data_IF_162024847839
#
_entry.id   IF_162024847839
#
_cell.length_a   1.000
_cell.length_b   1.000
_cell.length_c   1.000
_cell.angle_alpha   90.00
_cell.angle_beta   90.00
_cell.angle_gamma   90.00
#
_symmetry.space_group_name_H-M   'P 1'
#
loop_
_entity.id
_entity.type
_entity.pdbx_description
1 polymer ?
#
# COMPACT_ATOMS: atom_id res chain seq x y z
N UNK A 1 -1.18 22.05 -6.73
CA UNK A 1 0.25 23.23 -6.59
C UNK A 1 1.51 23.20 -6.53
N UNK A 2 1.84 22.50 -5.08
CA UNK A 2 3.59 22.09 -4.53
C UNK A 2 4.30 21.24 -6.35
N UNK A 3 3.76 19.98 -6.46
CA UNK A 3 4.61 19.72 -7.40
C UNK A 3 4.82 20.61 -8.59
N UNK A 4 3.97 21.29 -9.22
CA UNK A 4 4.11 22.27 -10.50
C UNK A 4 5.34 22.78 -10.31
N UNK A 5 5.01 23.58 -9.06
CA UNK A 5 5.89 24.59 -8.45
C UNK A 5 7.78 23.91 -8.01
N UNK A 6 7.67 23.01 -7.58
CA UNK A 6 8.98 22.09 -7.09
C UNK A 6 9.53 21.80 -8.35
N UNK A 7 8.86 21.19 -9.59
CA UNK A 7 9.32 20.76 -10.72
C UNK A 7 8.92 21.37 -12.05
N UNK A 8 9.78 22.61 -12.20
CA UNK A 8 9.50 23.45 -13.57
C UNK A 8 10.33 23.53 -14.47
N UNK A 9 10.57 21.83 -14.43
CA UNK A 9 11.17 21.20 -15.51
C UNK A 9 10.12 20.74 -16.40
N UNK A 10 8.81 20.43 -16.12
CA UNK A 10 7.88 19.43 -16.21
C UNK A 10 8.20 17.84 -16.20
N UNK A 11 9.20 17.49 -15.15
CA UNK A 11 9.17 16.54 -15.32
C UNK A 11 9.26 16.08 -13.46
N UNK A 12 8.40 15.34 -12.91
CA UNK A 12 8.84 14.91 -11.32
C UNK A 12 8.91 13.21 -11.22
N UNK A 13 8.94 12.77 -10.29
CA UNK A 13 9.28 11.48 -9.35
C UNK A 13 8.00 11.00 -8.87
N UNK A 14 6.87 10.14 -9.26
CA UNK A 14 5.63 10.33 -9.26
C UNK A 14 5.44 9.66 -8.04
N UNK A 15 6.12 8.50 -7.31
CA UNK A 15 6.20 7.97 -6.46
C UNK A 15 6.80 8.58 -5.40
N UNK A 16 7.74 9.64 -5.31
CA UNK A 16 8.59 10.39 -4.42
C UNK A 16 7.23 11.77 -4.27
N UNK A 17 7.00 12.11 -5.11
CA UNK A 17 6.52 13.66 -4.93
C UNK A 17 4.92 13.40 -5.09
N UNK A 18 4.32 12.28 -5.56
CA UNK A 18 2.80 12.58 -5.49
C UNK A 18 2.20 11.01 -4.50
N UNK A 19 2.81 9.64 -5.28
CA UNK A 19 1.68 8.32 -4.93
C UNK A 19 2.16 8.39 -3.29
N UNK A 20 3.38 8.26 -2.52
CA UNK A 20 4.09 8.08 -1.31
C UNK A 20 3.46 8.68 -0.18
N UNK A 21 3.67 10.11 -0.58
CA UNK A 21 2.96 10.87 0.59
C UNK A 21 0.88 10.92 0.68
N UNK A 22 0.74 10.62 -0.21
CA UNK A 22 -0.96 10.24 0.25
C UNK A 22 -1.41 9.39 1.11
N UNK A 23 -0.84 8.14 1.61
CA UNK A 23 -1.21 7.31 2.22
C UNK A 23 -0.55 7.33 3.33
N UNK A 24 0.80 8.04 3.94
CA UNK A 24 1.54 8.20 4.65
C UNK A 24 0.33 9.46 5.28
N UNK A 25 -0.22 10.64 4.65
CA UNK A 25 -0.24 11.82 5.22
C UNK A 25 -1.88 11.05 5.71
N UNK A 26 -2.37 10.30 5.37
CA UNK A 26 -3.75 9.63 5.34
C UNK A 26 -3.89 9.23 6.95
N UNK A 27 -2.71 7.97 7.04
CA UNK A 27 -2.76 7.18 8.25
C UNK A 27 -2.17 7.91 9.42
N UNK A 28 -0.86 8.90 8.99
CA UNK A 28 -0.41 10.00 10.13
C UNK A 28 -2.37 10.68 10.77
N UNK A 29 -2.65 11.20 9.77
CA UNK A 29 -3.87 11.47 10.65
C UNK A 29 -4.77 11.05 11.06
N UNK A 30 -5.62 9.86 10.33
CA UNK A 30 -6.19 8.81 11.62
C UNK A 30 -5.35 8.65 12.90
N UNK A 31 -4.12 8.33 12.95
CA UNK A 31 -3.91 7.89 13.64
C UNK A 31 -3.61 9.36 15.51
N UNK A 32 -4.41 10.29 14.62
CA UNK A 32 -3.75 11.71 15.07
C UNK A 32 -2.41 12.61 15.31
N UNK A 33 -1.37 11.90 14.43
CA UNK A 33 0.15 12.56 14.66
C UNK A 33 0.04 14.13 13.72
N UNK A 34 0.33 14.60 14.82
CA UNK A 34 0.66 15.86 14.26
C UNK A 34 1.46 16.34 13.07
N UNK A 35 1.05 17.03 12.10
CA UNK A 35 1.07 17.86 10.73
C UNK A 35 2.85 17.88 10.69
N UNK A 36 3.32 18.40 11.89
CA UNK A 36 4.88 18.77 11.80
C UNK A 36 5.52 17.42 11.68
N UNK A 37 5.15 16.58 12.23
CA UNK A 37 5.78 15.14 12.21
C UNK A 37 5.86 14.24 11.07
N UNK A 38 4.67 14.97 10.21
CA UNK A 38 4.60 14.00 8.94
C UNK A 38 5.88 13.25 8.17
N UNK A 39 6.77 14.16 8.10
CA UNK A 39 7.78 13.95 7.34
C UNK A 39 9.02 13.02 7.89
N UNK A 40 8.80 12.73 9.20
CA UNK A 40 9.91 12.10 9.71
C UNK A 40 9.09 11.08 10.23
N UNK A 41 7.55 10.63 10.65
CA UNK A 41 7.12 10.09 10.41
C UNK A 41 6.83 8.26 9.24
N UNK A 42 6.92 9.41 7.82
CA UNK A 42 7.27 8.83 6.30
C UNK A 42 8.63 8.32 6.61
N UNK A 43 9.53 9.13 6.98
CA UNK A 43 11.20 8.56 6.59
C UNK A 43 11.42 7.17 7.55
N UNK A 44 10.91 7.00 8.94
CA UNK A 44 10.92 5.70 9.44
C UNK A 44 9.93 4.84 9.11
N UNK A 45 8.71 5.10 8.76
CA UNK A 45 8.20 4.04 8.07
C UNK A 45 8.26 3.47 6.74
N UNK A 46 8.92 4.20 5.82
CA UNK A 46 9.76 3.97 4.70
C UNK A 46 10.67 2.81 5.48
N UNK A 47 11.83 2.88 5.76
CA UNK A 47 13.00 2.42 6.98
C UNK A 47 12.83 1.53 7.62
N UNK A 48 11.90 1.18 8.31
CA UNK A 48 10.97 0.13 8.57
C UNK A 48 10.26 -1.03 7.92
N UNK A 49 9.56 -0.54 6.51
CA UNK A 49 9.09 -1.20 5.59
C UNK A 49 10.30 -2.29 4.76
N UNK A 50 11.45 -1.26 4.74
CA UNK A 50 12.28 -1.88 3.85
C UNK A 50 13.07 -3.05 4.65
N UNK A 51 13.09 -2.90 5.66
CA UNK A 51 14.22 -3.92 6.49
C UNK A 51 12.97 -4.90 7.29
N UNK A 52 11.66 -5.05 7.20
CA UNK A 52 10.75 -5.61 8.11
C UNK A 52 10.90 -7.07 6.63
N UNK A 53 10.37 -5.98 5.16
CA UNK A 53 10.19 -7.36 3.98
C UNK A 53 11.10 -7.75 3.09
N UNK A 54 12.45 -7.09 3.24
CA UNK A 54 13.38 -7.30 2.44
C UNK A 54 14.42 -8.26 3.37
N UNK A 55 14.47 -10.01 2.60
CA UNK A 55 15.39 -11.00 3.07
C UNK A 55 16.74 -10.45 2.67
N UNK A 56 16.89 -9.55 2.05
CA UNK A 56 18.26 -9.21 1.53
C UNK A 56 18.84 -7.84 2.07
N UNK A 57 17.99 -7.21 3.11
CA UNK A 57 19.02 -6.25 4.01
C UNK A 57 19.90 -6.10 4.04
N UNK A 58 21.01 -5.38 3.75
CA UNK A 58 22.19 -5.20 4.11
C UNK A 58 22.06 -5.03 6.20
N UNK A 59 23.50 -5.03 7.05
CA UNK A 59 24.03 -5.06 7.99
C UNK A 59 23.23 -2.94 8.57
N UNK A 60 23.56 -2.33 7.85
CA UNK A 60 23.37 -1.30 7.55
C UNK A 60 22.12 -0.53 7.59
N UNK A 61 21.19 -1.32 6.60
CA UNK A 61 19.93 -1.19 6.55
C UNK A 61 18.68 -2.19 7.61
N UNK A 62 19.41 -3.23 8.04
CA UNK A 62 18.58 -3.41 9.42
C UNK A 62 19.06 -2.86 10.72
N UNK A 63 20.25 -1.97 11.08
CA UNK A 63 20.54 -0.97 12.18
C UNK A 63 19.61 0.14 11.71
N UNK A 64 19.30 0.68 10.55
CA UNK A 64 18.63 1.85 10.48
C UNK A 64 17.04 1.74 11.00
N UNK A 65 16.69 0.25 10.47
CA UNK A 65 15.23 -0.07 10.50
C UNK A 65 15.09 -0.18 12.15
N UNK A 66 15.83 -0.78 12.97
CA UNK A 66 16.13 -1.24 14.35
C UNK A 66 15.58 0.54 14.99
N UNK A 67 16.54 1.37 14.31
CA UNK A 67 16.40 3.04 15.10
C UNK A 67 15.02 3.57 14.69
N UNK A 68 14.60 3.14 13.54
CA UNK A 68 13.34 3.49 12.68
C UNK A 68 12.25 3.20 13.76
N UNK A 69 12.08 2.12 13.93
CA UNK A 69 11.13 0.95 14.53
C UNK A 69 11.04 1.51 16.61
N UNK A 70 12.41 2.00 17.18
CA UNK A 70 12.45 2.65 18.47
C UNK A 70 11.73 3.81 18.36
N UNK A 71 12.12 5.07 17.18
CA UNK A 71 11.40 6.20 17.00
C UNK A 71 10.14 6.18 17.08
N UNK A 72 9.71 5.00 16.51
CA UNK A 72 8.24 4.76 16.18
C UNK A 72 7.66 4.41 17.19
N UNK A 73 8.12 3.47 17.70
CA UNK A 73 7.84 3.06 19.50
C UNK A 73 7.55 4.33 20.63
N UNK A 74 8.46 5.06 20.07
CA UNK A 74 8.48 6.43 21.14
C UNK A 74 7.99 7.30 20.76
N UNK A 75 7.36 7.64 19.71
CA UNK A 75 5.83 8.51 19.28
C UNK A 75 4.94 8.21 19.74
N UNK A 76 4.58 6.84 19.52
CA UNK A 76 3.54 6.23 19.54
C UNK A 76 2.99 5.99 21.38
N UNK A 77 4.51 6.02 22.25
CA UNK A 77 3.68 6.02 23.72
C UNK A 77 3.93 7.25 24.09
N UNK A 78 4.50 8.59 23.29
CA UNK A 78 3.85 9.97 23.72
C UNK A 78 3.13 9.99 23.36
N UNK A 79 2.27 9.55 22.38
CA UNK A 79 0.58 9.83 21.34
C UNK A 79 -0.24 8.83 22.25
N UNK A 80 -0.20 7.66 22.91
CA UNK A 80 -0.89 7.27 24.08
C UNK A 80 -1.13 8.07 25.43
N UNK A 81 0.18 8.35 26.19
CA UNK A 81 -0.26 9.17 27.15
C UNK A 81 -0.83 10.47 26.71
N UNK A 82 -0.50 10.93 25.76
CA UNK A 82 -1.30 12.18 26.01
C UNK A 82 -2.95 12.08 25.96
N UNK A 83 -3.39 11.04 24.87
CA UNK A 83 -4.46 10.07 24.66
C UNK A 83 -5.37 10.16 26.11
N UNK A 84 -4.54 9.41 26.63
CA UNK A 84 -5.41 9.00 28.59
C UNK A 84 -5.35 10.10 29.14
N UNK A 85 -5.21 11.19 28.83
CA UNK A 85 -5.48 12.55 29.91
C UNK A 85 -6.60 13.22 28.82
N UNK A 86 -6.13 13.41 27.46
CA UNK A 86 -7.44 14.26 26.32
C UNK A 86 -7.08 13.05 25.51
N UNK A 87 -8.88 12.57 25.12
CA UNK A 87 -8.74 11.74 24.18
C UNK A 87 -9.43 12.74 23.29
N UNK A 88 -8.76 12.25 21.85
CA UNK A 88 -9.27 12.69 20.77
C UNK A 88 -10.09 11.88 19.62
N UNK A 89 -10.11 12.75 18.25
CA UNK A 89 -10.95 11.88 17.62
C UNK A 89 -9.94 10.90 16.24
N UNK A 90 -9.38 10.29 16.87
CA UNK A 90 -8.40 9.77 16.36
C UNK A 90 -8.13 8.02 17.10
N UNK A 91 -7.85 7.25 16.13
CA UNK A 91 -7.17 5.77 16.30
C UNK A 91 -6.94 5.73 17.14
N UNK A 92 -5.54 6.26 17.97
CA UNK A 92 -4.98 5.96 19.37
C UNK A 92 -5.84 6.44 20.06
N UNK A 93 -6.69 7.35 20.47
CA UNK A 93 -7.64 7.48 21.17
C UNK A 93 -8.85 5.97 21.48
N UNK A 94 -9.18 5.83 20.25
CA UNK A 94 -10.57 5.00 19.80
C UNK A 94 -9.67 3.46 21.24
N UNK A 95 -8.21 3.10 20.49
CA UNK A 95 -7.55 1.74 21.56
C UNK A 95 -6.67 1.99 22.81
N UNK A 96 -6.90 3.50 23.43
CA UNK A 96 -6.73 3.78 24.61
C UNK A 96 -8.14 3.32 25.18
N UNK A 97 -9.10 3.38 25.04
CA UNK A 97 -10.02 3.26 25.56
C UNK A 97 -11.16 2.69 25.18
N UNK A 98 -10.52 1.25 24.26
CA UNK A 98 -11.06 0.31 23.82
C UNK A 98 -11.42 -1.07 24.96
N UNK A 99 -12.38 -1.08 25.40
CA UNK A 99 -13.12 -1.94 26.42
C UNK A 99 -13.76 -3.28 25.60
N UNK A 100 -13.39 -4.31 25.88
CA UNK A 100 -14.28 -5.56 24.93
C UNK A 100 -14.00 -6.75 26.03
N UNK A 101 -15.52 -6.66 26.55
CA UNK A 101 -16.01 -7.96 27.77
C UNK A 101 -15.09 -7.89 28.75
N UNK A 102 -14.59 -6.76 29.27
CA UNK A 102 -13.65 -6.16 30.56
C UNK A 102 -12.11 -6.02 30.06
N UNK A 103 -11.86 -6.51 29.18
CA UNK A 103 -10.49 -6.32 28.40
C UNK A 103 -10.30 -5.14 27.87
N UNK A 104 -8.71 -4.80 27.91
CA UNK A 104 -8.71 -3.45 27.61
C UNK A 104 -7.28 -3.75 26.67
N UNK A 105 -6.87 -2.73 25.85
CA UNK A 105 -4.93 -3.23 24.99
C UNK A 105 -4.22 -2.38 26.20
N UNK A 106 -3.39 -3.42 26.63
CA UNK A 106 -2.06 -2.93 26.72
C UNK A 106 -1.26 -1.57 25.88
N UNK A 107 -0.19 -0.53 26.11
CA UNK A 107 0.14 0.12 25.40
C UNK A 107 0.73 -0.23 24.29
N UNK A 108 1.58 -1.82 24.46
CA UNK A 108 2.58 -2.65 23.69
C UNK A 108 1.66 -3.05 22.68
N UNK A 109 0.11 -3.32 22.93
CA UNK A 109 -0.41 -4.02 21.90
C UNK A 109 -0.99 -2.66 20.85
N UNK A 110 -1.03 -1.75 21.69
CA UNK A 110 -1.71 -0.19 20.95
C UNK A 110 -0.48 -0.08 19.49
N UNK A 111 0.30 0.31 20.95
CA UNK A 111 1.94 0.76 19.56
C UNK A 111 2.48 -0.76 18.78
N UNK A 112 1.94 -1.67 18.56
CA UNK A 112 1.70 -3.02 18.03
C UNK A 112 0.68 -3.02 16.21
N UNK A 113 -0.27 -2.41 17.06
CA UNK A 113 -1.09 -2.15 16.11
C UNK A 113 -1.20 -0.81 15.61
N UNK A 114 -0.39 0.20 15.82
CA UNK A 114 -0.43 1.73 15.25
C UNK A 114 0.72 1.38 13.81
N UNK A 115 1.59 0.32 14.42
CA UNK A 115 2.95 0.55 13.78
C UNK A 115 2.42 -0.94 12.40
N UNK A 116 1.66 -1.83 13.00
CA UNK A 116 1.22 -2.50 11.78
C UNK A 116 0.07 -1.70 10.68
N UNK A 117 -0.64 -0.77 11.03
CA UNK A 117 -1.39 -0.10 10.20
C UNK A 117 -0.57 0.62 10.02
N UNK A 118 0.51 1.77 10.31
CA UNK A 118 1.46 2.33 9.53
C UNK A 118 2.03 1.69 8.26
N UNK A 119 3.30 0.38 8.57
CA UNK A 119 3.72 -0.74 7.61
C UNK A 119 2.66 -1.33 6.47
N UNK A 120 1.29 -1.54 6.96
CA UNK A 120 0.41 -2.01 5.97
C UNK A 120 -0.10 -1.05 4.91
N UNK A 121 -0.40 -0.14 5.45
CA UNK A 121 -1.03 1.21 4.84
C UNK A 121 -0.22 1.68 3.89
N UNK A 122 1.06 2.22 4.07
CA UNK A 122 1.82 2.90 3.73
C UNK A 122 2.44 2.63 1.87
N UNK A 123 3.00 1.52 2.23
CA UNK A 123 3.80 1.45 1.15
C UNK A 123 3.01 0.50 -0.33
N UNK A 124 1.52 -0.55 0.43
CA UNK A 124 1.33 -1.04 -0.46
C UNK A 124 0.17 -0.24 -1.25
N UNK A 125 -0.03 0.95 -0.87
CA UNK A 125 -0.96 1.99 -1.78
C UNK A 125 -0.29 2.82 -2.14
N UNK A 126 0.72 3.31 -2.20
CA UNK A 126 1.97 4.01 -2.88
C UNK A 126 1.78 3.23 -4.04
N UNK A 127 2.23 1.49 -4.13
CA UNK A 127 2.29 0.78 -5.02
C UNK A 127 1.01 0.79 -5.94
N UNK A 128 0.06 1.01 -5.36
CA UNK A 128 -1.25 0.98 -5.91
C UNK A 128 -1.29 1.48 -6.79
N UNK A 129 -0.90 3.01 -6.34
CA UNK A 129 -1.44 4.25 -6.77
C UNK A 129 -0.41 3.96 -8.33
N UNK A 130 1.05 4.15 -7.66
CA UNK A 130 2.42 3.47 -9.04
C UNK A 130 2.20 3.02 -10.18
N UNK A 131 1.58 1.65 -9.49
CA UNK A 131 0.82 0.68 -10.96
C UNK A 131 0.15 0.99 -11.77
N UNK A 132 -1.32 1.56 -10.79
CA UNK A 132 -2.17 2.47 -11.90
C UNK A 132 -2.04 3.33 -12.58
N UNK A 133 -0.92 4.07 -12.37
CA UNK A 133 -0.91 5.69 -13.02
C UNK A 133 0.04 4.90 -14.48
N UNK A 134 1.06 3.71 -14.15
CA UNK A 134 2.02 3.29 -15.02
C UNK A 134 0.87 2.45 -15.94
N UNK A 135 0.15 1.40 -15.75
CA UNK A 135 -0.83 0.39 -16.34
C UNK A 135 -1.48 1.58 -17.14
N UNK A 136 -2.18 2.67 -16.33
CA UNK A 136 -2.74 3.62 -17.76
C UNK A 136 -1.81 4.38 -18.75
N UNK A 137 -0.78 4.83 -18.44
CA UNK A 137 0.42 5.17 -19.21
C UNK A 137 0.51 4.02 -20.36
N UNK A 138 0.95 3.14 -20.03
CA UNK A 138 1.24 2.12 -21.00
C UNK A 138 -0.06 1.38 -21.98
N UNK A 139 -1.04 2.18 -21.48
CA UNK A 139 -2.12 1.53 -22.07
C UNK A 139 -2.98 2.68 -22.69
N UNK A 140 -2.46 3.94 -23.22
CA UNK A 140 -3.31 4.84 -23.80
C UNK A 140 -4.56 4.82 -24.50
N UNK A 141 -5.18 3.76 -24.96
CA UNK A 141 -6.74 3.66 -25.43
C UNK A 141 -7.37 3.56 -24.32
N UNK A 142 -6.99 2.85 -23.02
CA UNK A 142 -7.70 3.02 -21.49
C UNK A 142 -7.47 3.93 -20.59
N UNK A 143 -6.27 4.51 -20.85
CA UNK A 143 -6.62 6.33 -20.56
C UNK A 143 -7.80 7.34 -20.85
N UNK A 144 -7.33 7.36 -22.44
CA UNK A 144 -8.45 8.03 -22.72
C UNK A 144 -10.01 7.65 -22.73
N UNK A 145 -10.25 6.38 -22.59
CA UNK A 145 -11.53 5.64 -21.90
C UNK A 145 -11.95 6.30 -20.51
N UNK A 146 -11.06 6.15 -19.43
CA UNK A 146 -11.01 6.70 -18.41
C UNK A 146 -10.92 8.21 -18.22
N UNK A 147 -10.65 9.21 -18.91
CA UNK A 147 -10.55 10.70 -19.35
C UNK A 147 -12.37 10.84 -19.81
N UNK A 148 -12.47 10.18 -20.77
CA UNK A 148 -14.11 10.24 -21.42
C UNK A 148 -15.43 10.25 -20.40
N UNK A 149 -15.11 8.98 -19.70
CA UNK A 149 -15.87 8.71 -18.52
C UNK A 149 -14.96 8.06 -17.24
N UNK A 150 -14.64 8.98 -16.16
CA UNK A 150 -14.82 9.64 -14.82
C UNK A 150 -15.17 8.68 -13.77
N UNK A 151 -16.55 7.77 -14.05
CA UNK A 151 -17.27 6.76 -13.62
C UNK A 151 -16.36 5.99 -13.52
N UNK A 152 -15.54 5.26 -14.44
CA UNK A 152 -14.89 4.27 -15.03
C UNK A 152 -14.18 4.07 -13.75
N UNK A 153 -13.60 5.26 -12.78
CA UNK A 153 -12.29 5.08 -11.37
C UNK A 153 -12.10 3.87 -11.03
N UNK A 154 -13.65 3.57 -10.51
CA UNK A 154 -13.84 2.74 -9.42
C UNK A 154 -13.33 1.12 -10.10
N UNK A 155 -13.66 1.10 -11.14
CA UNK A 155 -13.28 -0.18 -12.38
C UNK A 155 -11.91 -0.49 -12.52
N UNK A 156 -11.30 1.22 -12.93
CA UNK A 156 -10.25 1.23 -12.70
C UNK A 156 -9.19 0.56 -11.69
N UNK A 157 -9.46 1.11 -10.61
CA UNK A 157 -8.50 1.05 -9.56
C UNK A 157 -8.68 -0.80 -9.14
N UNK A 158 -9.83 -1.50 -9.71
CA UNK A 158 -10.07 -3.08 -9.47
C UNK A 158 -9.28 -3.90 -10.56
N UNK A 159 -9.29 -3.09 -12.04
CA UNK A 159 -8.54 -3.95 -12.50
C UNK A 159 -6.90 -3.96 -12.58
N UNK A 160 -6.83 -2.44 -12.08
CA UNK A 160 -5.56 -2.17 -11.54
C UNK A 160 -4.66 -3.32 -10.10
N UNK A 161 -5.12 -3.05 -9.55
CA UNK A 161 -5.52 -5.09 -8.11
C UNK A 161 -5.40 -5.88 -8.92
N UNK A 162 -5.94 -6.22 -9.82
CA UNK A 162 -6.26 -7.61 -10.80
C UNK A 162 -4.51 -7.75 -11.58
N UNK A 163 -4.51 -6.86 -12.55
CA UNK A 163 -3.58 -6.78 -13.31
C UNK A 163 -2.28 -6.23 -13.15
N UNK A 164 -1.97 -5.83 -11.88
CA UNK A 164 -1.01 -5.30 -11.41
C UNK A 164 -0.60 -5.36 -10.08
N UNK A 165 -1.17 -6.51 -8.89
CA UNK A 165 -1.19 -6.49 -7.77
C UNK A 165 0.31 -5.87 -7.02
N UNK A 166 0.28 -4.93 -5.36
CA UNK A 166 0.94 -4.36 -5.55
C UNK A 166 1.55 -5.99 -4.33
N UNK A 167 0.46 -6.53 -3.91
CA UNK A 167 1.12 -8.10 -3.27
C UNK A 167 1.49 -8.89 -3.86
N UNK A 168 2.15 -9.72 -3.80
CA UNK A 168 2.17 -10.44 -5.34
C UNK A 168 2.22 -12.22 -4.85
N UNK A 169 1.88 -12.49 -3.25
CA UNK A 169 2.24 -13.24 -2.96
C UNK A 169 2.20 -13.50 -1.00
N UNK A 170 1.05 -14.50 -0.65
CA UNK A 170 0.64 -14.44 0.78
C UNK A 170 1.22 -15.72 1.46
N UNK A 171 2.05 -15.86 2.65
CA UNK A 171 2.59 -16.92 3.42
C UNK A 171 1.37 -17.08 4.44
N UNK A 172 1.56 -18.55 4.67
CA UNK A 172 1.15 -19.60 5.62
C UNK A 172 1.52 -20.48 6.03
N UNK A 173 1.87 -20.94 7.96
CA UNK A 173 2.31 -21.85 8.08
C UNK A 173 1.40 -23.18 8.54
N UNK A 174 1.67 -24.23 8.00
CA UNK A 174 0.67 -25.41 8.34
C UNK A 174 0.36 -25.67 9.89
N UNK A 175 -0.61 -25.55 10.32
CA UNK A 175 -0.93 -25.82 11.93
C UNK A 175 -1.26 -27.12 12.31
N UNK A 176 -1.20 -28.46 11.28
CA UNK A 176 -1.77 -29.69 10.66
C UNK A 176 -1.39 -30.01 9.64
N UNK A 177 -1.33 -31.67 9.96
CA UNK A 177 -0.51 -32.51 8.28
C UNK A 177 -2.01 -31.70 7.41
N UNK A 178 -1.70 -31.71 6.29
CA UNK A 178 -2.64 -31.09 5.05
C UNK A 178 -2.05 -31.85 3.82
N UNK A 179 -3.03 -31.82 3.17
CA UNK A 179 -3.23 -32.53 1.55
C UNK A 179 -3.46 -31.26 0.72
N UNK A 180 -2.85 -30.90 -0.15
CA UNK A 180 -3.41 -29.97 -1.26
C UNK A 180 -3.42 -30.15 -2.43
N UNK A 181 -4.59 -30.61 -2.91
CA UNK A 181 -4.44 -31.50 -4.25
C UNK A 181 -3.12 -32.34 -5.05
N UNK A 182 -2.85 -33.36 -3.66
CA UNK A 182 -2.31 -34.13 -3.65
C UNK A 182 -0.84 -34.13 -3.31
N UNK A 183 -0.42 -32.85 -2.89
CA UNK A 183 0.47 -32.71 -1.99
C UNK A 183 0.27 -32.09 -0.81
N UNK A 184 1.43 -33.69 -0.11
CA UNK A 184 1.69 -33.11 1.42
C UNK A 184 1.93 -31.92 1.62
N UNK A 185 1.67 -31.70 3.13
CA UNK A 185 2.41 -30.66 3.64
C UNK A 185 1.99 -31.20 4.84
N UNK A 186 3.37 -31.18 5.52
CA UNK A 186 3.45 -31.37 7.08
C UNK A 186 3.14 -30.34 8.56
N UNK A 187 2.82 -30.45 9.34
CA UNK A 187 2.66 -29.62 10.50
C UNK A 187 4.12 -28.51 10.22
N UNK A 188 3.68 -27.27 10.37
CA UNK A 188 4.84 -26.47 10.75
C UNK A 188 5.69 -25.91 8.99
N UNK A 189 5.34 -26.69 7.89
CA UNK A 189 5.71 -26.29 6.62
C UNK A 189 5.02 -25.29 6.22
N UNK A 190 6.05 -23.90 5.71
CA UNK A 190 5.53 -23.06 5.15
C UNK A 190 4.63 -23.04 3.46
N UNK A 191 3.84 -22.50 3.07
CA UNK A 191 3.36 -22.31 1.92
C UNK A 191 3.02 -20.92 1.78
N UNK A 192 3.46 -20.64 0.02
CA UNK A 192 3.06 -19.51 -0.38
C UNK A 192 2.16 -19.80 -1.68
N UNK A 193 1.12 -18.44 -1.24
CA UNK A 193 0.45 -18.75 -2.38
C UNK A 193 -0.07 -17.30 -3.31
N UNK A 194 0.52 -17.51 -4.57
CA UNK A 194 0.66 -16.45 -5.72
C UNK A 194 -1.11 -15.76 -6.03
N UNK A 195 -1.09 -14.52 -5.59
CA UNK A 195 -2.26 -13.95 -5.78
C UNK A 195 -2.21 -12.98 -7.10
N UNK A 196 -0.78 -12.78 -7.20
CA UNK A 196 -0.36 -12.24 -8.99
C UNK A 196 -0.68 -13.50 -9.70
N UNK A 197 -0.50 -14.83 -9.17
CA UNK A 197 -0.97 -15.75 -10.27
C UNK A 197 -2.30 -15.71 -10.49
N UNK A 198 -3.00 -15.84 -9.26
CA UNK A 198 -4.52 -15.86 -9.12
C UNK A 198 -5.06 -15.22 -9.78
N UNK A 199 -4.49 -13.96 -9.72
CA UNK A 199 -5.27 -12.70 -10.73
C UNK A 199 -5.48 -12.62 -12.28
N UNK A 200 -4.24 -13.96 -12.82
CA UNK A 200 -3.89 -13.56 -13.79
C UNK A 200 -4.43 -15.35 -14.52
N UNK A 201 -5.44 -16.12 -13.87
CA UNK A 201 -5.66 -17.48 -14.14
C UNK A 201 -6.78 -17.25 -15.27
N UNK A 202 -5.70 -17.70 -16.68
CA UNK A 202 -6.87 -17.68 -17.98
C UNK A 202 -8.51 -18.68 -17.21
N UNK A 203 -8.14 -19.72 -16.65
CA UNK A 203 -9.70 -20.15 -16.22
C UNK A 203 -10.82 -19.49 -15.89
N UNK A 204 -10.31 -18.12 -15.24
CA UNK A 204 -11.15 -17.38 -14.58
C UNK A 204 -11.58 -15.64 -15.28
N UNK A 205 -9.86 -15.27 -15.38
CA UNK A 205 -10.18 -14.59 -16.65
C UNK A 205 -9.79 -14.47 -17.93
N UNK A 206 -10.93 -13.99 -18.92
CA UNK A 206 -10.18 -13.97 -20.21
C UNK A 206 -9.34 -12.66 -20.72
N UNK A 207 -8.38 -13.11 -21.64
CA UNK A 207 -7.48 -12.55 -21.87
C UNK A 207 -6.61 -11.84 -20.44
N UNK A 208 -6.28 -12.47 -19.21
CA UNK A 208 -5.62 -12.06 -18.33
C UNK A 208 -4.11 -10.92 -18.47
N UNK A 209 -3.93 -10.94 -19.47
CA UNK A 209 -2.66 -10.04 -19.64
C UNK A 209 -2.77 -8.74 -20.24
N UNK A 210 -4.52 -8.80 -20.57
CA UNK A 210 -4.76 -7.67 -20.64
C UNK A 210 -5.03 -6.39 -19.99
N UNK A 211 -4.83 -5.24 -19.77
CA UNK A 211 -5.49 -4.26 -19.04
C UNK A 211 -6.64 -3.64 -19.66
N UNK A 212 -7.85 -3.96 -19.08
CA UNK A 212 -9.08 -3.61 -19.13
C UNK A 212 -10.15 -2.59 -18.63
N UNK A 213 -10.18 -1.52 -18.51
CA UNK A 213 -10.97 -1.05 -16.98
C UNK A 213 -12.60 -0.99 -17.42
N UNK A 214 -12.92 -1.61 -18.22
CA UNK A 214 -14.41 -1.85 -18.68
C UNK A 214 -14.23 -3.42 -18.36
N UNK A 215 -13.68 -4.78 -17.52
CA UNK A 215 -13.46 -5.41 -17.23
C UNK A 215 -14.94 -6.10 -16.51
N UNK A 216 -15.68 -7.06 -16.86
CA UNK A 216 -16.64 -6.79 -15.94
C UNK A 216 -16.75 -7.79 -14.62
N UNK A 217 -15.73 -8.74 -14.73
CA UNK A 217 -15.37 -9.61 -13.80
C UNK A 217 -13.89 -9.50 -13.20
N UNK A 218 -14.02 -8.34 -11.97
CA UNK A 218 -12.88 -8.28 -10.85
C UNK A 218 -12.71 -8.64 -9.56
N UNK A 219 -13.08 -9.70 -9.77
CA UNK A 219 -12.89 -10.62 -8.65
C UNK A 219 -11.41 -10.67 -8.50
N UNK A 220 -10.56 -10.13 -8.07
CA UNK A 220 -9.68 -10.43 -7.10
C UNK A 220 -8.82 -10.62 -6.39
N UNK A 221 -8.16 -11.40 -5.92
CA UNK A 221 -7.38 -11.94 -4.82
C UNK A 221 -6.23 -10.81 -3.94
N UNK A 222 -6.19 -9.56 -4.65
CA UNK A 222 -4.98 -8.76 -4.18
C UNK A 222 -4.97 -8.08 -2.79
N UNK A 223 -5.93 -8.40 -1.97
CA UNK A 223 -6.75 -8.37 -0.41
C UNK A 223 -6.53 -9.54 0.55
N UNK A 224 -6.23 -10.51 -0.68
CA UNK A 224 -6.46 -11.96 0.25
C UNK A 224 -8.08 -12.06 0.66
N UNK A 225 -7.87 -13.27 2.01
CA UNK A 225 -9.44 -13.51 2.08
C UNK A 225 -9.66 -14.31 3.03
N UNK A 226 -10.88 -14.35 3.43
CA UNK A 226 -11.15 -15.50 4.86
C UNK A 226 -11.04 -14.48 5.78
N UNK A 227 -10.60 -15.16 6.88
CA UNK A 227 -9.76 -14.43 8.37
C UNK A 227 -8.76 -13.11 8.12
N UNK A 228 -8.13 -13.47 7.34
CA UNK A 228 -6.69 -12.32 6.85
C UNK A 228 -7.39 -11.54 5.93
N UNK A 229 -8.72 -11.24 5.24
CA UNK A 229 -8.85 -10.41 4.53
C UNK A 229 -8.33 -8.86 5.02
N UNK A 230 -7.58 -8.07 3.96
CA UNK A 230 -7.26 -7.06 4.28
C UNK A 230 -8.16 -5.70 4.73
N UNK A 231 -7.90 -5.05 6.27
CA UNK A 231 -8.68 -4.34 6.97
C UNK A 231 -8.57 -3.31 6.37
N UNK A 232 -7.82 -2.56 5.69
CA UNK A 232 -7.19 -1.42 5.16
C UNK A 232 -8.01 -1.39 3.54
N UNK A 233 -8.57 -2.36 3.16
CA UNK A 233 -9.28 -3.00 1.69
C UNK A 233 -10.23 -1.82 1.17
N UNK A 234 -11.31 -0.78 1.54
CA UNK A 234 -12.10 -0.23 1.53
C UNK A 234 -11.28 1.50 1.47
N UNK A 235 -10.24 1.69 2.57
CA UNK A 235 -9.64 2.81 2.32
C UNK A 235 -8.47 2.91 1.41
N UNK A 236 -7.76 1.62 0.79
CA UNK A 236 -6.68 1.77 -0.27
C UNK A 236 -7.37 2.18 -1.61
N UNK A 237 -9.08 1.52 -1.51
CA UNK A 237 -9.35 2.10 -2.76
C UNK A 237 -10.04 3.38 -3.11
N UNK A 238 -10.50 3.75 -1.98
CA UNK A 238 -10.40 5.34 -1.88
C UNK A 238 -9.66 6.01 -2.13
N UNK A 239 -8.31 6.16 -1.35
CA UNK A 239 -7.41 6.70 -1.63
C UNK A 239 -6.54 6.74 -3.13
N UNK A 240 -6.84 5.38 -3.87
CA UNK A 240 -6.51 5.13 -5.25
C UNK A 240 -7.29 5.83 -6.06
N UNK A 241 -8.52 5.85 -5.75
CA UNK A 241 -9.69 6.39 -7.06
C UNK A 241 -9.28 8.35 -6.59
N UNK A 242 -8.86 8.63 -5.37
CA UNK A 242 -9.06 9.93 -5.64
C UNK A 242 -7.36 10.53 -5.91
N UNK A 243 -6.94 9.59 -5.81
CA UNK A 243 -5.13 10.10 -6.53
C UNK A 243 -5.16 10.13 -7.91
N UNK A 244 -5.69 8.96 -8.33
CA UNK A 244 -5.46 8.76 -9.81
C UNK A 244 -6.60 9.75 -10.33
N UNK A 245 -7.67 9.93 -10.06
CA UNK A 245 -8.40 11.22 -10.94
C UNK A 245 -8.05 12.44 -10.58
N UNK A 246 -7.52 12.76 -9.40
CA UNK A 246 -6.24 13.73 -9.26
C UNK A 246 -5.24 14.08 -10.48
N UNK A 247 -4.96 13.01 -10.27
CA UNK A 247 -3.72 13.06 -10.94
C UNK A 247 -3.77 13.35 -12.56
N UNK A 248 -4.68 12.62 -13.79
CA UNK A 248 -5.23 12.98 -14.62
C UNK A 248 -6.33 14.23 -15.13
N UNK A 249 -6.92 14.47 -13.90
CA UNK A 249 -7.27 15.83 -14.03
C UNK A 249 -6.30 17.22 -14.12
N UNK A 250 -5.50 16.81 -13.28
CA UNK A 250 -4.27 18.05 -13.12
C UNK A 250 -3.56 18.09 -14.15
N UNK A 251 -2.76 16.47 -14.90
CA UNK A 251 -1.94 16.58 -16.12
C UNK A 251 -2.63 15.66 -16.68
N UNK A 252 -3.84 16.22 -17.84
CA UNK A 252 -4.15 15.49 -18.86
C UNK A 252 -3.21 14.37 -19.80
N UNK A 253 -1.86 14.67 -19.74
CA UNK A 253 -1.08 14.69 -21.17
C UNK A 253 -0.23 14.22 -20.48
N UNK A 254 0.07 13.46 -19.32
CA UNK A 254 0.93 13.08 -18.63
C UNK A 254 1.74 11.89 -19.84
N UNK A 255 2.87 11.56 -19.19
CA UNK A 255 3.34 10.90 -20.01
C UNK A 255 4.77 10.13 -19.30
N UNK A 256 5.36 9.22 -19.51
CA UNK A 256 6.78 8.34 -19.49
C UNK A 256 7.48 9.62 -19.72
N UNK A 257 8.81 9.53 -18.86
CA UNK A 257 10.27 10.31 -18.67
C UNK A 257 10.89 9.26 -19.32
N UNK A 258 12.00 10.28 -20.14
CA UNK A 258 13.45 9.24 -20.66
C UNK A 258 14.01 8.84 -18.89
N UNK A 259 13.76 9.19 -18.01
CA UNK A 259 14.61 8.88 -17.00
C UNK A 259 14.35 7.55 -16.35
N UNK A 260 12.80 7.01 -16.87
CA UNK A 260 12.52 5.64 -16.84
C UNK A 260 11.82 4.98 -15.34
N UNK A 261 11.85 4.14 -15.11
CA UNK A 261 11.70 3.94 -13.56
C UNK A 261 12.44 2.89 -13.25
N UNK A 262 12.25 2.17 -11.41
CA UNK A 262 13.01 1.38 -10.90
C UNK A 262 11.79 1.00 -9.79
N UNK A 263 12.31 -0.56 -9.78
CA UNK A 263 11.33 -1.45 -8.67
C UNK A 263 11.84 -1.43 -7.40
N UNK A 264 11.25 -2.00 -6.38
CA UNK A 264 11.61 -2.25 -5.16
C UNK A 264 12.39 -3.91 -5.09
N UNK A 265 13.35 -3.67 -4.65
CA UNK A 265 14.05 -5.35 -4.05
C UNK A 265 13.57 -5.88 -3.20
N UNK A 266 12.65 -5.71 -3.18
CA UNK A 266 11.34 -6.63 -2.04
C UNK A 266 10.36 -7.45 -2.94
N UNK A 267 10.69 -8.85 -2.86
CA UNK A 267 10.37 -10.19 -3.41
C UNK A 267 8.65 -10.50 -3.48
N UNK A 268 8.47 -10.10 -1.94
CA UNK A 268 6.90 -9.94 -1.74
C UNK A 268 6.10 -8.58 -2.08
N UNK A 269 6.80 -7.05 -2.69
CA UNK A 269 5.94 -6.20 -2.96
C UNK A 269 6.47 -6.28 -4.50
N UNK A 270 5.68 -5.85 -5.23
CA UNK A 270 5.28 -5.14 -6.69
C UNK A 270 5.22 -4.34 -6.91
N UNK A 271 6.20 -3.17 -6.60
CA UNK A 271 6.06 -1.28 -7.05
C UNK A 271 7.34 -1.08 -7.34
N UNK A 272 7.30 -0.08 -7.50
CA UNK A 272 8.30 1.40 -8.07
C UNK A 272 8.79 1.94 -6.99
N UNK A 273 10.67 1.73 -6.56
CA UNK A 273 11.34 3.03 -5.72
C UNK A 273 10.86 4.24 -6.37
N UNK A 274 10.70 4.35 -8.08
CA UNK A 274 10.84 5.61 -8.52
C UNK A 274 10.22 5.98 -9.75
N UNK A 275 9.38 6.40 -10.32
CA UNK A 275 8.39 6.53 -11.63
C UNK A 275 8.75 7.98 -12.20
N UNK A 276 9.59 8.09 -12.97
CA UNK A 276 9.62 9.54 -13.67
C UNK A 276 8.45 9.64 -14.93
N UNK A 277 8.22 10.65 -14.99
CA UNK A 277 6.74 11.04 -15.49
C UNK A 277 6.92 12.85 -15.84
N UNK A 278 6.68 13.02 -16.83
CA UNK A 278 6.35 14.69 -17.74
C UNK A 278 5.57 14.80 -18.21
N UNK A 279 4.73 15.92 -18.12
CA UNK A 279 3.87 17.07 -18.76
C UNK A 279 3.76 17.63 -19.96
#
# INVERSE_FOLDING_TARGET
MKIVEANPSGEFDLIRDFAGPIPTVVIAEMLGIDASMHSDFKSWSDTSVVTAFNPFATEEQKTAGVIANEKLDQLFQGEIAKRRENPGDDLISDMVHAEASGDTLSDQEIINQANLLLVAGNVTTTDLIGNCAKALLNNPAQLRKLQARPALITNTIEEALRFDSPVINSGRIANKDININGCPVGMGESLSTSLAAANRDPDIYPNPGEFDIERKDTHHQSFGGGRHLCLGSHLARLEAQEAITALFARFPNLKHSLKGLEYHAIPTFRGMRSFWVQW
#
